data_IF_208540432948
#
_entry.id   IF_208540432948
#
_cell.length_a   1.000
_cell.length_b   1.000
_cell.length_c   1.000
_cell.angle_alpha   90.00
_cell.angle_beta   90.00
_cell.angle_gamma   90.00
#
_symmetry.space_group_name_H-M   'P 1'
#
loop_
_entity.id
_entity.type
_entity.pdbx_description
1 polymer ?
#
# COMPACT_ATOMS: atom_id res chain seq x y z
N UNK A 1 -12.56 -5.04 -9.82
CA UNK A 1 -11.71 -6.27 -9.95
C UNK A 1 -10.11 -5.52 -9.40
N UNK A 2 -9.19 -6.07 -8.90
CA UNK A 2 -8.11 -5.82 -8.06
C UNK A 2 -6.74 -5.61 -8.99
N UNK A 3 -6.44 -4.40 -9.08
CA UNK A 3 -4.89 -4.49 -9.96
C UNK A 3 -3.78 -4.60 -8.73
N UNK A 4 -3.08 -5.29 -8.87
CA UNK A 4 -2.10 -5.65 -8.00
C UNK A 4 -0.14 -5.59 -8.87
N UNK A 5 0.44 -4.54 -7.77
CA UNK A 5 1.45 -4.59 -8.20
C UNK A 5 2.62 -5.11 -7.20
N UNK A 6 3.36 -5.56 -7.48
CA UNK A 6 4.75 -6.38 -6.42
C UNK A 6 5.60 -4.97 -6.07
N UNK A 7 5.98 -5.60 -4.70
CA UNK A 7 6.68 -4.55 -4.12
C UNK A 7 7.94 -3.84 -4.78
N UNK A 8 8.41 -2.69 -4.75
CA UNK A 8 9.22 -2.39 -5.04
C UNK A 8 9.44 -1.73 -7.06
N UNK A 9 7.78 -2.40 -7.88
CA UNK A 9 7.42 -2.52 -8.55
C UNK A 9 6.69 -0.82 -9.16
N UNK A 10 6.61 -0.04 -8.17
CA UNK A 10 5.84 1.52 -8.20
C UNK A 10 6.71 2.32 -7.48
N UNK A 11 7.34 3.31 -7.35
CA UNK A 11 7.76 4.82 -6.50
C UNK A 11 7.39 5.32 -6.46
N UNK A 12 6.16 5.91 -7.49
CA UNK A 12 5.86 6.91 -8.03
C UNK A 12 4.08 6.96 -8.54
N UNK A 13 2.96 7.49 -7.96
CA UNK A 13 2.13 7.30 -8.96
C UNK A 13 1.21 9.02 -9.39
N UNK A 14 0.93 8.99 -10.33
CA UNK A 14 0.34 10.00 -11.09
C UNK A 14 -0.60 10.05 -10.85
N UNK A 15 -1.68 11.34 -10.85
CA UNK A 15 -2.99 10.91 -10.32
C UNK A 15 -3.53 11.82 -11.32
N UNK A 16 -4.65 11.83 -12.05
CA UNK A 16 -5.06 12.47 -12.99
C UNK A 16 -6.77 13.32 -11.75
N UNK A 17 -7.39 14.13 -11.77
CA UNK A 17 -8.56 14.85 -11.27
C UNK A 17 -10.10 14.40 -10.75
N UNK A 18 -10.37 14.67 -12.46
CA UNK A 18 -11.63 14.85 -13.17
C UNK A 18 -11.93 13.04 -13.25
N UNK A 19 -12.89 12.97 -12.85
CA UNK A 19 -13.27 11.21 -13.13
C UNK A 19 -12.76 9.78 -12.64
N UNK A 20 -11.54 10.84 -11.63
CA UNK A 20 -10.49 9.82 -11.02
C UNK A 20 -10.59 10.20 -9.61
N UNK A 21 -10.01 11.05 -9.10
CA UNK A 21 -10.27 11.61 -7.69
C UNK A 21 -10.79 12.40 -7.38
N UNK A 22 -11.61 12.74 -8.39
CA UNK A 22 -13.17 13.37 -7.79
C UNK A 22 -13.79 13.72 -9.22
N UNK A 23 -15.28 13.92 -8.93
CA UNK A 23 -16.51 13.79 -10.11
C UNK A 23 -15.85 14.59 -11.20
N UNK A 24 -16.23 14.02 -12.11
CA UNK A 24 -16.43 15.52 -13.36
C UNK A 24 -17.56 16.29 -13.48
N UNK A 25 -18.72 15.91 -12.65
CA UNK A 25 -19.78 16.41 -12.32
C UNK A 25 -19.52 17.74 -11.17
N UNK A 26 -18.85 17.73 -10.59
CA UNK A 26 -18.44 18.73 -9.34
C UNK A 26 -17.99 20.23 -10.13
N UNK A 27 -17.33 19.71 -11.13
CA UNK A 27 -16.69 21.00 -11.91
C UNK A 27 -17.99 21.89 -12.97
N UNK A 28 -18.52 20.80 -13.46
CA UNK A 28 -20.06 21.36 -14.19
C UNK A 28 -20.81 21.78 -12.88
N UNK A 29 -21.25 20.96 -11.95
CA UNK A 29 -22.66 21.57 -11.32
C UNK A 29 -22.73 22.56 -10.00
N UNK A 30 -21.07 22.91 -9.69
CA UNK A 30 -20.75 23.40 -8.15
C UNK A 30 -20.22 24.52 -8.88
N UNK A 31 -18.97 23.93 -9.60
CA UNK A 31 -17.13 25.48 -9.60
C UNK A 31 -18.19 26.06 -10.71
N UNK A 32 -18.90 26.09 -12.02
CA UNK A 32 -19.43 26.71 -13.13
C UNK A 32 -20.49 27.45 -12.37
N UNK A 33 -20.97 26.96 -11.60
CA UNK A 33 -22.50 28.12 -10.96
C UNK A 33 -21.75 29.13 -10.16
N UNK A 34 -20.87 28.83 -9.44
CA UNK A 34 -20.47 29.20 -8.47
C UNK A 34 -19.76 30.71 -8.61
N UNK A 35 -18.91 30.43 -10.01
CA UNK A 35 -17.97 31.46 -10.65
C UNK A 35 -19.12 32.40 -11.95
N UNK A 36 -19.97 31.39 -12.20
CA UNK A 36 -21.08 32.33 -12.90
C UNK A 36 -21.82 33.50 -12.18
N UNK A 37 -22.15 32.74 -11.44
CA UNK A 37 -23.07 34.10 -10.00
C UNK A 37 -21.73 35.42 -9.52
N UNK A 38 -21.04 35.14 -9.83
CA UNK A 38 -19.89 35.93 -8.98
C UNK A 38 -18.82 36.68 -10.03
N UNK A 39 -18.96 36.92 -11.40
CA UNK A 39 -18.61 37.42 -12.64
C UNK A 39 -18.88 38.93 -12.87
N UNK A 40 -20.22 39.26 -12.54
CA UNK A 40 -21.04 40.30 -12.44
C UNK A 40 -19.99 41.59 -11.71
N UNK A 41 -20.11 40.67 -10.18
CA UNK A 41 -19.32 41.35 -8.99
C UNK A 41 -17.90 41.75 -8.89
N UNK A 42 -17.03 40.27 -9.78
CA UNK A 42 -15.85 41.02 -10.34
C UNK A 42 -15.06 41.87 -11.02
N UNK A 43 -16.05 41.65 -11.86
CA UNK A 43 -16.05 43.03 -13.03
C UNK A 43 -16.02 44.32 -12.36
N UNK A 44 -17.19 44.36 -11.68
CA UNK A 44 -17.66 45.67 -11.09
C UNK A 44 -16.36 46.28 -10.13
N UNK A 45 -16.18 44.99 -8.99
CA UNK A 45 -15.28 45.74 -7.96
C UNK A 45 -13.46 45.45 -8.21
N UNK A 46 -13.38 44.58 -9.56
CA UNK A 46 -11.94 44.32 -9.66
C UNK A 46 -11.04 44.82 -10.61
N UNK A 47 -12.30 44.77 -11.89
CA UNK A 47 -11.86 45.59 -13.24
C UNK A 47 -10.78 45.80 -13.68
N UNK A 48 -10.44 46.67 -12.76
CA UNK A 48 -9.23 47.44 -12.59
C UNK A 48 -7.89 46.51 -12.78
N UNK A 49 -8.32 45.89 -11.64
CA UNK A 49 -6.66 44.62 -11.51
C UNK A 49 -6.26 44.16 -12.67
N UNK A 50 -4.66 43.97 -12.27
CA UNK A 50 -3.69 43.69 -13.91
C UNK A 50 -4.27 42.46 -14.75
N UNK A 51 -4.91 41.38 -13.58
CA UNK A 51 -5.11 39.98 -14.03
C UNK A 51 -6.51 40.03 -14.95
N UNK A 52 -7.34 41.07 -14.24
CA UNK A 52 -8.32 40.98 -14.43
C UNK A 52 -8.73 41.91 -15.64
N UNK A 53 -8.05 43.05 -15.75
CA UNK A 53 -8.33 43.76 -16.65
C UNK A 53 -7.49 43.32 -18.47
N UNK A 54 -6.56 42.43 -17.68
CA UNK A 54 -5.95 41.63 -19.61
C UNK A 54 -6.61 40.70 -19.39
N UNK A 55 -7.52 39.69 -18.92
CA UNK A 55 -8.22 39.02 -19.29
C UNK A 55 -9.71 39.31 -19.96
N UNK A 56 -10.13 40.44 -18.76
CA UNK A 56 -11.68 41.49 -19.91
C UNK A 56 -11.18 41.92 -21.15
N UNK A 57 -9.85 42.72 -21.35
CA UNK A 57 -9.33 42.96 -22.78
C UNK A 57 -9.39 41.13 -23.42
N UNK A 58 -8.80 40.28 -23.60
CA UNK A 58 -9.07 39.40 -24.28
C UNK A 58 -9.91 38.29 -24.39
N UNK A 59 -11.02 39.07 -23.48
CA UNK A 59 -13.10 38.36 -23.52
C UNK A 59 -13.26 39.05 -24.74
N UNK A 60 -12.77 40.58 -25.07
CA UNK A 60 -13.82 41.70 -25.82
C UNK A 60 -12.93 41.13 -27.17
N UNK A 61 -11.71 40.53 -26.98
CA UNK A 61 -10.89 40.18 -28.44
C UNK A 61 -12.10 39.51 -29.33
N UNK A 62 -11.91 38.14 -28.37
CA UNK A 62 -12.05 37.10 -28.68
C UNK A 62 -13.89 36.71 -28.92
N UNK A 63 -14.57 37.99 -28.51
CA UNK A 63 -15.53 38.18 -28.69
C UNK A 63 -15.70 38.74 -30.01
N UNK A 64 -14.90 39.61 -30.46
CA UNK A 64 -14.96 41.05 -31.46
C UNK A 64 -15.68 42.09 -30.87
N UNK A 65 -16.02 42.45 -29.62
CA UNK A 65 -16.78 43.47 -29.13
C UNK A 65 -15.52 44.30 -28.06
N UNK A 66 -14.93 45.20 -28.97
CA UNK A 66 -13.85 46.28 -28.32
C UNK A 66 -14.12 46.35 -26.88
N UNK A 67 -15.62 47.26 -27.47
CA UNK A 67 -16.54 48.52 -26.74
C UNK A 67 -16.70 47.69 -25.42
N UNK A 68 -17.30 46.65 -25.43
CA UNK A 68 -18.04 45.79 -24.41
C UNK A 68 -18.13 46.80 -22.84
N UNK A 69 -18.57 46.56 -22.35
CA UNK A 69 -18.48 46.93 -20.74
C UNK A 69 -18.82 45.77 -19.85
N UNK A 70 -19.03 45.66 -18.83
CA UNK A 70 -18.52 44.88 -17.86
C UNK A 70 -19.87 43.87 -17.65
N UNK A 71 -21.02 44.50 -17.78
CA UNK A 71 -21.89 43.56 -18.10
C UNK A 71 -22.13 42.89 -19.17
N UNK A 72 -21.92 43.26 -20.02
CA UNK A 72 -21.61 42.49 -21.84
C UNK A 72 -20.56 41.42 -21.76
N UNK A 73 -19.47 41.66 -20.84
CA UNK A 73 -18.41 40.70 -21.04
C UNK A 73 -19.28 39.69 -19.80
N UNK A 74 -19.63 40.21 -18.41
CA UNK A 74 -20.14 39.22 -18.18
C UNK A 74 -21.15 38.12 -18.70
N UNK A 75 -22.29 38.49 -19.63
CA UNK A 75 -22.72 37.92 -20.78
C UNK A 75 -22.44 36.62 -21.12
N UNK A 76 -20.90 37.49 -21.92
CA UNK A 76 -19.97 36.82 -22.98
C UNK A 76 -19.17 35.72 -21.98
N UNK A 77 -19.19 35.87 -20.93
CA UNK A 77 -18.51 34.56 -20.18
C UNK A 77 -19.63 33.83 -19.41
N UNK A 78 -21.05 33.73 -19.41
CA UNK A 78 -21.51 33.30 -19.48
C UNK A 78 -22.23 32.03 -20.55
N UNK A 79 -22.33 32.79 -21.31
CA UNK A 79 -22.30 32.04 -22.83
C UNK A 79 -21.45 31.15 -23.07
N UNK A 80 -20.07 31.27 -22.78
CA UNK A 80 -18.97 30.49 -23.06
C UNK A 80 -18.96 29.78 -21.80
N UNK A 81 -19.42 29.60 -20.37
CA UNK A 81 -19.61 28.34 -19.66
C UNK A 81 -20.83 27.61 -20.25
N UNK A 82 -21.71 27.87 -20.90
CA UNK A 82 -22.50 27.21 -21.12
C UNK A 82 -22.12 26.58 -22.58
N UNK A 83 -21.19 27.10 -23.08
CA UNK A 83 -20.42 26.27 -24.39
C UNK A 83 -19.37 25.18 -24.19
N UNK A 84 -19.39 25.38 -22.79
CA UNK A 84 -17.89 24.21 -22.65
C UNK A 84 -16.73 25.05 -23.14
N UNK A 85 -16.59 26.61 -23.69
CA UNK A 85 -15.45 26.60 -24.52
C UNK A 85 -14.45 27.20 -23.46
N UNK A 86 -13.27 26.31 -24.47
CA UNK A 86 -11.99 26.43 -23.42
C UNK A 86 -11.28 27.94 -23.92
N UNK A 87 -11.61 29.01 -23.78
CA UNK A 87 -10.91 30.35 -23.50
C UNK A 87 -9.83 30.43 -22.35
N UNK A 88 -9.01 30.80 -22.26
CA UNK A 88 -7.60 31.43 -21.50
C UNK A 88 -8.26 31.95 -20.88
N UNK A 89 -8.73 32.96 -21.27
CA UNK A 89 -9.29 34.33 -20.75
C UNK A 89 -10.68 33.84 -19.24
N UNK A 90 -11.60 33.22 -19.95
CA UNK A 90 -11.97 32.64 -18.86
C UNK A 90 -11.83 31.59 -17.92
N UNK A 91 -10.84 30.83 -18.18
CA UNK A 91 -10.30 29.82 -16.75
C UNK A 91 -9.27 31.34 -16.44
N UNK A 92 -8.50 31.68 -16.72
CA UNK A 92 -7.81 33.13 -15.53
C UNK A 92 -9.13 33.30 -14.82
N UNK A 93 -10.18 33.86 -15.01
CA UNK A 93 -11.18 34.81 -14.37
C UNK A 93 -11.91 33.52 -13.13
N UNK A 94 -12.24 32.32 -13.97
CA UNK A 94 -12.97 31.56 -12.99
C UNK A 94 -11.86 30.60 -12.03
N UNK A 95 -10.40 31.01 -12.35
CA UNK A 95 -9.35 30.47 -11.60
C UNK A 95 -9.46 31.54 -10.24
N UNK A 96 -9.24 33.15 -10.67
CA UNK A 96 -9.36 33.57 -10.14
C UNK A 96 -10.84 33.52 -8.39
N UNK A 97 -11.81 33.50 -8.69
CA UNK A 97 -13.30 33.24 -8.35
C UNK A 97 -13.11 31.97 -7.17
N UNK A 98 -12.36 30.66 -8.25
CA UNK A 98 -12.20 29.50 -7.29
C UNK A 98 -11.41 29.52 -6.28
N UNK A 99 -10.49 30.57 -6.53
CA UNK A 99 -9.26 30.47 -5.59
C UNK A 99 -10.23 30.91 -4.29
N UNK A 100 -10.60 31.98 -4.56
CA UNK A 100 -11.08 32.90 -3.55
C UNK A 100 -11.99 31.88 -2.76
N UNK A 101 -13.12 31.55 -3.33
CA UNK A 101 -14.34 30.63 -2.87
C UNK A 101 -13.89 29.36 -1.54
N UNK A 102 -12.41 29.06 -2.27
CA UNK A 102 -11.81 27.75 -1.51
C UNK A 102 -11.16 28.62 -0.47
N UNK A 103 -10.12 30.01 -0.36
CA UNK A 103 -9.78 30.26 0.48
C UNK A 103 -10.75 30.72 1.82
N UNK A 104 -12.02 31.16 1.40
CA UNK A 104 -13.06 31.89 2.32
C UNK A 104 -13.97 30.24 2.77
N UNK A 105 -13.64 29.18 2.52
CA UNK A 105 -14.23 28.06 2.74
C UNK A 105 -15.49 27.97 2.11
N UNK A 106 -16.18 28.64 0.83
CA UNK A 106 -17.48 28.86 0.44
C UNK A 106 -17.44 27.31 -0.39
N UNK A 107 -16.50 27.17 -1.01
CA UNK A 107 -16.08 25.68 -1.72
C UNK A 107 -14.85 24.80 -0.82
N UNK A 108 -15.64 23.49 -0.70
CA UNK A 108 -14.60 22.80 -0.77
C UNK A 108 -14.33 21.13 -1.91
N UNK A 109 -13.34 20.99 -2.06
CA UNK A 109 -13.29 20.16 -3.34
C UNK A 109 -13.76 18.64 -2.99
N UNK A 110 -13.94 18.21 -4.41
CA UNK A 110 -14.82 16.85 -4.28
C UNK A 110 -13.66 15.56 -4.25
N UNK A 111 -13.86 14.85 -3.51
CA UNK A 111 -12.97 13.81 -3.83
C UNK A 111 -13.84 12.51 -3.53
N UNK A 112 -13.78 11.34 -4.12
CA UNK A 112 -14.67 10.01 -4.02
C UNK A 112 -14.14 9.47 -2.62
N UNK A 113 -15.10 8.85 -1.80
CA UNK A 113 -14.73 8.50 -0.04
C UNK A 113 -13.81 7.36 -0.34
N UNK A 114 -13.31 6.55 -1.48
CA UNK A 114 -12.05 5.89 -1.30
C UNK A 114 -10.60 6.42 -1.67
N UNK A 115 -10.40 7.79 -2.01
CA UNK A 115 -9.24 8.24 -2.33
C UNK A 115 -8.49 8.73 -1.03
N UNK A 116 -8.88 9.26 -0.60
CA UNK A 116 -8.16 10.65 0.45
C UNK A 116 -6.69 8.84 1.34
N UNK A 117 -7.86 8.15 1.65
CA UNK A 117 -7.50 7.16 2.96
C UNK A 117 -6.23 6.76 2.15
N UNK A 118 -6.50 6.25 0.80
CA UNK A 118 -5.33 5.68 -0.23
C UNK A 118 -4.24 6.26 -0.47
N UNK A 119 -4.60 7.24 -0.69
CA UNK A 119 -3.22 7.96 -1.15
C UNK A 119 -2.78 8.36 0.67
N UNK A 120 -2.56 8.66 1.40
CA UNK A 120 -2.33 8.43 2.70
C UNK A 120 -1.66 7.08 3.14
N UNK A 121 -2.63 6.24 2.93
CA UNK A 121 -1.68 4.92 3.04
C UNK A 121 -0.37 4.57 1.84
N UNK A 122 -0.50 5.42 0.68
CA UNK A 122 0.75 4.64 -0.30
C UNK A 122 1.59 6.06 0.23
N UNK A 123 1.56 6.95 0.46
CA UNK A 123 2.57 8.31 0.92
C UNK A 123 3.34 7.80 2.17
N UNK A 124 2.75 7.25 2.91
CA UNK A 124 3.44 6.53 4.73
C UNK A 124 4.23 5.60 4.14
N UNK A 125 3.30 4.49 2.83
CA UNK A 125 4.72 3.61 2.44
C UNK A 125 5.82 3.63 1.81
N UNK A 126 5.92 5.26 1.62
CA UNK A 126 6.97 5.87 0.63
C UNK A 126 6.89 6.11 -0.72
N UNK A 127 5.45 5.95 -0.99
CA UNK A 127 5.47 6.27 -2.77
C UNK A 127 5.16 7.44 -2.89
N UNK A 128 5.72 8.38 -4.33
CA UNK A 128 5.76 9.66 -4.11
C UNK A 128 4.23 10.00 -4.80
N UNK A 129 3.35 10.52 -4.91
CA UNK A 129 2.63 11.20 -5.17
C UNK A 129 2.50 12.61 -6.02
N UNK A 130 2.07 12.35 -7.16
CA UNK A 130 2.00 13.58 -7.86
C UNK A 130 0.50 13.95 -8.79
N UNK A 131 0.40 14.93 -9.59
CA UNK A 131 -0.80 15.27 -9.70
C UNK A 131 -0.80 15.95 -11.67
N UNK A 132 -1.25 15.65 -12.17
CA UNK A 132 -0.98 15.90 -14.04
C UNK A 132 -3.05 15.93 -14.08
N UNK A 133 -3.24 17.21 -14.63
CA UNK A 133 -4.59 17.46 -15.33
C UNK A 133 -4.45 18.53 -15.83
N UNK A 134 -5.70 18.79 -16.88
CA UNK A 134 -5.86 19.52 -18.06
C UNK A 134 -6.63 21.10 -17.26
N UNK A 135 -6.63 21.33 -15.95
CA UNK A 135 -6.73 22.59 -14.86
C UNK A 135 -5.60 22.81 -14.69
N UNK A 136 -5.12 24.28 -14.52
CA UNK A 136 -3.74 25.01 -14.46
C UNK A 136 -3.07 24.28 -12.57
N UNK A 137 -2.26 24.30 -13.11
CA UNK A 137 -1.44 23.93 -11.22
C UNK A 137 -1.85 24.41 -10.58
N UNK A 138 -2.22 26.08 -10.38
CA UNK A 138 -3.03 27.20 -9.02
C UNK A 138 -4.06 26.23 -9.32
N UNK A 139 -5.29 25.99 -9.70
CA UNK A 139 -6.35 24.94 -9.73
C UNK A 139 -6.26 23.85 -8.98
N UNK A 140 -5.32 23.16 -9.40
CA UNK A 140 -4.98 22.08 -8.71
C UNK A 140 -4.36 22.19 -7.18
N UNK A 141 -3.19 23.13 -7.05
CA UNK A 141 -3.18 22.88 -5.99
C UNK A 141 -4.13 23.58 -4.77
N UNK A 142 -4.67 24.61 -5.51
CA UNK A 142 -6.31 24.85 -4.59
C UNK A 142 -6.98 23.61 -4.12
N UNK A 143 -7.41 22.81 -5.15
CA UNK A 143 -8.30 21.52 -4.88
C UNK A 143 -7.60 20.95 -3.84
N UNK A 144 -6.66 20.77 -3.96
CA UNK A 144 -5.41 19.60 -2.80
C UNK A 144 -5.53 20.26 -1.42
N UNK A 145 -5.83 21.75 -1.43
CA UNK A 145 -5.06 22.45 -0.46
C UNK A 145 -6.69 22.33 0.32
N UNK A 146 -7.77 22.23 0.21
CA UNK A 146 -8.88 22.76 0.50
C UNK A 146 -9.91 21.38 0.41
N UNK A 147 -9.47 20.12 0.56
CA UNK A 147 -9.80 18.98 0.14
C UNK A 147 -11.28 19.11 1.55
N UNK A 148 -12.54 17.95 1.72
CA UNK A 148 -12.95 17.44 2.79
C UNK A 148 -12.18 17.17 3.63
N UNK A 149 -10.63 16.68 4.17
CA UNK A 149 -10.22 16.48 5.36
C UNK A 149 -9.19 16.71 5.54
N UNK A 150 -9.43 18.53 5.25
CA UNK A 150 -7.99 19.05 5.22
C UNK A 150 -6.85 19.17 4.16
N UNK A 151 -5.90 20.24 4.02
CA UNK A 151 -4.81 20.12 3.22
C UNK A 151 -4.32 18.72 2.92
N UNK A 152 -4.33 18.63 1.63
CA UNK A 152 -3.32 16.85 1.27
C UNK A 152 -2.09 17.57 0.64
N UNK A 153 -1.42 18.58 0.62
CA UNK A 153 -0.60 19.67 -0.18
C UNK A 153 0.73 18.90 0.49
N UNK A 154 1.03 17.92 1.72
CA UNK A 154 2.09 17.32 2.08
C UNK A 154 2.14 16.16 1.43
N UNK A 155 1.11 15.52 1.24
CA UNK A 155 1.58 14.30 0.33
C UNK A 155 1.93 14.40 -0.89
N UNK A 156 1.40 15.83 -1.91
CA UNK A 156 1.98 15.80 -3.24
C UNK A 156 3.49 16.28 -3.60
N UNK A 157 4.36 15.75 -4.05
CA UNK A 157 4.96 15.94 -4.22
C UNK A 157 5.84 17.17 -6.05
N UNK A 158 4.67 17.21 -6.76
CA UNK A 158 4.05 17.88 -7.51
C UNK A 158 3.20 17.84 -8.56
N UNK A 159 2.66 18.81 -8.89
CA UNK A 159 1.41 18.85 -9.73
C UNK A 159 2.07 19.72 -11.78
N UNK A 160 1.66 19.11 -12.53
CA UNK A 160 1.63 18.96 -13.77
C UNK A 160 -0.19 18.83 -14.82
N UNK A 161 0.44 20.03 -15.87
CA UNK A 161 -0.67 20.88 -16.62
C UNK A 161 -0.18 20.33 -17.77
N UNK A 162 -0.91 20.77 -18.90
CA UNK A 162 -0.90 21.30 -20.34
C UNK A 162 0.17 22.12 -20.66
N UNK A 163 0.55 23.40 -19.63
CA UNK A 163 1.76 24.19 -19.74
C UNK A 163 2.59 23.73 -19.44
N UNK A 164 2.96 22.68 -18.28
CA UNK A 164 4.37 22.56 -18.40
C UNK A 164 4.53 21.12 -18.40
N UNK A 165 3.65 20.41 -19.10
CA UNK A 165 3.87 19.03 -19.03
C UNK A 165 3.41 18.76 -20.68
N UNK A 166 2.42 19.42 -21.31
CA UNK A 166 1.95 19.43 -22.52
C UNK A 166 0.44 18.92 -22.62
N UNK A 167 0.25 17.91 -23.80
CA UNK A 167 -0.79 17.51 -24.01
C UNK A 167 -1.21 16.48 -23.38
N UNK A 168 -2.30 16.23 -22.45
CA UNK A 168 -2.78 14.79 -21.56
C UNK A 168 -2.74 13.65 -22.74
N UNK A 169 -2.68 13.25 -23.74
CA UNK A 169 -3.06 12.25 -25.08
C UNK A 169 -1.44 12.44 -25.70
N UNK A 170 -0.22 12.48 -25.32
CA UNK A 170 0.52 12.44 -26.31
C UNK A 170 1.23 12.23 -25.09
N UNK A 171 2.52 10.77 -25.83
CA UNK A 171 3.18 10.83 -24.92
C UNK A 171 4.51 11.34 -24.39
N UNK A 172 5.16 12.28 -24.88
CA UNK A 172 6.25 13.17 -24.92
C UNK A 172 5.93 13.73 -23.38
N UNK A 173 4.34 14.06 -22.83
CA UNK A 173 4.44 14.98 -22.32
C UNK A 173 4.68 13.90 -20.58
N UNK A 174 4.48 12.78 -21.05
CA UNK A 174 4.65 11.70 -19.38
C UNK A 174 6.38 11.44 -19.45
N UNK A 175 7.12 11.78 -20.70
CA UNK A 175 8.53 11.35 -20.70
C UNK A 175 9.08 13.01 -20.26
N UNK A 176 8.38 13.93 -20.02
CA UNK A 176 8.57 15.06 -19.98
C UNK A 176 8.65 15.23 -17.85
N UNK A 177 7.34 14.75 -17.47
CA UNK A 177 6.88 14.08 -16.73
C UNK A 177 7.97 13.70 -15.46
N UNK A 178 8.48 12.43 -16.23
CA UNK A 178 9.52 11.61 -15.62
C UNK A 178 10.74 12.14 -15.57
N UNK A 179 11.42 13.12 -15.97
CA UNK A 179 12.10 13.73 -16.42
C UNK A 179 12.52 14.89 -15.46
N UNK A 180 11.26 15.96 -14.94
CA UNK A 180 10.73 16.50 -13.93
C UNK A 180 11.03 16.16 -12.71
N UNK A 181 11.10 15.02 -12.81
CA UNK A 181 10.55 14.18 -10.73
C UNK A 181 11.93 13.14 -10.96
N UNK A 182 12.92 13.16 -11.60
CA UNK A 182 13.78 12.17 -11.32
C UNK A 182 12.88 10.35 -11.48
N UNK A 183 12.25 9.94 -12.33
CA UNK A 183 11.28 8.50 -11.84
C UNK A 183 11.34 7.53 -12.72
N UNK A 184 11.84 6.59 -12.50
CA UNK A 184 11.59 5.55 -13.80
C UNK A 184 10.44 5.30 -14.13
N UNK A 185 9.99 5.37 -15.54
CA UNK A 185 8.92 5.11 -16.39
C UNK A 185 8.08 3.45 -15.92
N UNK A 186 9.04 2.58 -15.87
CA UNK A 186 8.45 1.77 -15.51
C UNK A 186 8.21 1.48 -14.21
N UNK A 187 8.73 1.90 -13.53
CA UNK A 187 8.00 2.23 -11.54
C UNK A 187 7.21 3.74 -11.53
N UNK A 188 6.46 4.41 -12.69
CA UNK A 188 5.66 4.67 -12.41
C UNK A 188 4.02 3.99 -12.72
N UNK A 189 3.34 4.93 -11.78
CA UNK A 189 1.68 4.42 -12.27
C UNK A 189 0.92 5.25 -12.49
N UNK A 190 0.20 5.45 -13.88
CA UNK A 190 -1.14 6.22 -14.14
C UNK A 190 -2.19 6.18 -13.72
N UNK A 191 -2.90 6.63 -13.21
CA UNK A 191 -4.51 6.72 -12.97
C UNK A 191 -5.18 7.81 -13.19
N UNK A 192 -5.85 7.11 -14.80
CA UNK A 192 -7.12 8.12 -15.17
C UNK A 192 -8.30 7.19 -15.80
N UNK A 193 -9.69 7.86 -15.71
CA UNK A 193 -10.83 7.32 -16.21
C UNK A 193 -10.62 7.32 -18.06
N UNK A 194 -9.37 8.31 -18.47
CA UNK A 194 -9.51 8.77 -19.80
C UNK A 194 -8.66 7.33 -20.50
N UNK A 195 -9.08 6.44 -21.96
CA UNK A 195 -8.53 5.65 -22.42
C UNK A 195 -7.45 6.43 -23.01
N UNK A 196 -7.53 7.12 -23.87
CA UNK A 196 -6.39 8.27 -24.68
C UNK A 196 -5.31 8.48 -24.06
N UNK A 197 -5.45 9.06 -22.42
CA UNK A 197 -4.87 9.33 -21.47
C UNK A 197 -3.67 8.01 -21.00
N UNK A 198 -4.17 7.22 -20.55
CA UNK A 198 -3.93 5.88 -20.85
C UNK A 198 -2.83 4.90 -21.72
N UNK A 199 -3.29 5.11 -22.31
CA UNK A 199 -2.76 4.64 -24.16
C UNK A 199 -1.67 5.83 -24.33
N UNK A 200 -1.56 6.69 -24.07
CA UNK A 200 -0.19 7.50 -24.08
C UNK A 200 1.10 8.24 -23.02
N UNK A 201 0.30 7.31 -21.54
CA UNK A 201 1.28 6.55 -20.67
C UNK A 201 1.82 5.53 -20.94
N UNK A 202 1.46 4.18 -21.37
CA UNK A 202 1.66 3.47 -21.93
C UNK A 202 2.28 3.29 -22.46
N UNK A 203 2.50 4.17 -24.03
CA UNK A 203 3.61 4.33 -24.93
C UNK A 203 4.80 5.24 -24.37
N UNK A 204 4.49 6.13 -23.53
CA UNK A 204 6.05 6.71 -22.37
C UNK A 204 6.57 5.37 -21.99
N UNK A 205 5.97 4.33 -21.67
CA UNK A 205 6.64 3.34 -20.49
C UNK A 205 5.87 3.00 -19.36
N UNK A 206 5.03 4.15 -19.00
CA UNK A 206 4.20 3.82 -17.69
C UNK A 206 3.68 2.86 -17.37
N UNK A 207 3.23 2.33 -16.06
CA UNK A 207 2.27 1.69 -15.62
C UNK A 207 0.88 2.83 -15.85
N UNK A 208 -0.25 1.65 -16.14
CA UNK A 208 -0.95 2.42 -16.14
C UNK A 208 -2.53 1.62 -15.31
N UNK A 209 -3.39 2.44 -14.55
CA UNK A 209 -4.89 1.83 -14.47
C UNK A 209 -5.75 2.66 -14.49
N UNK A 210 -6.61 1.83 -15.14
CA UNK A 210 -8.16 2.79 -15.32
C UNK A 210 -9.08 2.83 -14.54
N UNK A 211 -9.55 4.28 -13.80
CA UNK A 211 -10.62 3.77 -12.90
C UNK A 211 -11.81 4.44 -13.70
N UNK A 212 -12.95 3.63 -13.18
CA UNK A 212 -13.84 3.31 -13.57
C UNK A 212 -14.93 3.88 -12.91
N UNK A 213 -15.12 5.02 -12.74
CA UNK A 213 -16.54 5.54 -11.54
C UNK A 213 -17.81 5.67 -12.07
N UNK A 214 -18.92 4.75 -12.04
CA UNK A 214 -20.20 4.52 -12.36
C UNK A 214 -21.04 6.21 -12.50
N UNK A 215 -21.40 6.37 -13.59
CA UNK A 215 -22.10 7.91 -13.53
C UNK A 215 -21.45 8.99 -14.17
N UNK A 216 -19.42 8.53 -14.15
CA UNK A 216 -18.63 9.36 -15.21
C UNK A 216 -18.95 9.30 -16.10
N UNK A 217 -18.37 10.58 -17.35
CA UNK A 217 -18.99 10.37 -18.90
C UNK A 217 -18.44 9.64 -19.40
N UNK A 218 -16.98 9.28 -19.20
CA UNK A 218 -16.19 8.05 -19.92
C UNK A 218 -16.37 6.85 -19.43
N UNK A 219 -16.94 6.81 -18.47
CA UNK A 219 -18.02 5.15 -17.79
C UNK A 219 -18.13 4.05 -19.09
N UNK A 220 -18.80 4.73 -20.32
CA UNK A 220 -19.21 3.81 -21.00
C UNK A 220 -17.90 3.66 -21.93
N UNK A 221 -17.13 4.45 -22.36
CA UNK A 221 -16.33 4.00 -23.16
C UNK A 221 -15.17 3.36 -22.84
N UNK A 222 -15.13 2.62 -21.57
CA UNK A 222 -14.28 1.71 -21.10
C UNK A 222 -12.61 2.48 -20.89
N UNK A 223 -11.70 1.04 -20.71
CA UNK A 223 -9.78 1.44 -20.80
C UNK A 223 -9.17 0.46 -21.13
N UNK A 224 -9.97 0.00 -22.44
CA UNK A 224 -9.11 -0.64 -23.36
C UNK A 224 -8.64 -2.18 -22.51
N UNK A 225 -7.28 -1.78 -22.68
CA UNK A 225 -6.33 -3.67 -22.72
C UNK A 225 -5.71 -2.78 -21.34
N UNK A 226 -5.65 -2.24 -20.47
CA UNK A 226 -5.46 -0.96 -19.05
C UNK A 226 -5.97 -2.18 -18.02
N UNK A 227 -5.30 -2.57 -16.87
CA UNK A 227 -5.77 -2.60 -15.49
C UNK A 227 -7.33 -1.55 -15.39
N UNK A 228 -8.31 -2.49 -14.82
CA UNK A 228 -9.19 -1.72 -14.50
C UNK A 228 -9.94 -1.79 -13.07
N UNK A 229 -10.23 -0.47 -12.37
CA UNK A 229 -10.44 -0.31 -10.97
C UNK A 229 -11.93 0.25 -11.06
N UNK A 230 -13.11 0.59 -10.27
CA UNK A 230 -13.92 1.07 -9.68
C UNK A 230 -13.82 2.21 -8.73
N UNK A 231 -12.49 1.83 -7.44
CA UNK A 231 -12.46 2.22 -6.43
C UNK A 231 -10.80 2.10 -6.30
N UNK A 232 -10.18 3.36 -5.66
CA UNK A 232 -8.67 3.08 -4.93
C UNK A 232 -8.13 1.74 -4.41
N UNK A 233 -9.09 1.51 -3.45
CA UNK A 233 -9.05 0.55 -2.71
C UNK A 233 -8.71 -1.01 -3.16
N UNK A 234 -8.88 -0.73 -4.70
CA UNK A 234 -9.21 -2.24 -5.35
C UNK A 234 -7.63 -2.07 -6.06
N UNK A 235 -6.88 -0.82 -5.67
CA UNK A 235 -5.10 -1.06 -6.20
C UNK A 235 -4.14 -1.27 -4.91
N UNK A 236 -3.74 -2.40 -5.07
CA UNK A 236 -2.51 -2.64 -3.92
C UNK A 236 -0.90 -2.38 -4.51
N UNK A 237 -0.47 -1.47 -3.69
CA UNK A 237 0.92 -1.32 -4.18
C UNK A 237 1.65 -2.60 -3.06
N UNK A 238 2.33 -3.72 -3.17
CA UNK A 238 3.41 -3.94 -2.22
C UNK A 238 4.31 -3.16 -1.54
N UNK A 239 4.27 -3.16 -0.23
CA UNK A 239 5.24 -2.17 0.63
C UNK A 239 6.39 -3.70 0.57
N UNK A 240 7.40 -2.80 0.25
CA UNK A 240 8.92 -3.60 0.40
C UNK A 240 8.89 -3.11 2.39
N UNK A 241 8.76 -3.81 2.98
CA UNK A 241 10.01 -3.75 4.34
C UNK A 241 10.64 -2.81 4.06
N UNK A 242 10.68 -1.53 5.17
CA UNK A 242 11.85 -0.48 5.54
C UNK A 242 12.38 -0.80 6.33
N UNK A 243 13.74 -0.33 6.33
CA UNK A 243 14.90 -0.21 7.17
C UNK A 243 14.50 0.16 8.30
N UNK A 244 14.11 0.56 8.90
CA UNK A 244 13.18 0.97 10.25
C UNK A 244 12.61 -0.04 10.79
N UNK A 245 11.36 -0.76 9.74
CA UNK A 245 10.55 -1.54 10.01
C UNK A 245 11.32 -3.38 10.47
N UNK A 246 12.46 -3.17 9.92
CA UNK A 246 13.70 -4.30 9.75
C UNK A 246 14.04 -4.32 11.64
N UNK A 247 14.57 -2.96 11.51
CA UNK A 247 15.61 -2.98 12.83
C UNK A 247 14.67 -3.23 14.13
N UNK A 248 13.66 -2.97 13.77
CA UNK A 248 11.96 -3.38 15.12
C UNK A 248 11.91 -4.32 15.48
N UNK A 249 11.70 -5.21 13.93
CA UNK A 249 11.43 -6.83 14.12
C UNK A 249 12.96 -7.35 14.93
N UNK A 250 14.04 -6.97 14.41
CA UNK A 250 15.47 -7.42 14.86
C UNK A 250 15.55 -7.10 16.40
N UNK A 251 14.70 -6.34 16.79
CA UNK A 251 15.31 -5.74 18.62
C UNK A 251 13.95 -7.15 18.96
N UNK A 252 12.75 -7.28 18.41
CA UNK A 252 12.05 -7.90 18.94
C UNK A 252 12.45 -9.46 18.55
N UNK A 253 12.66 -9.61 17.73
CA UNK A 253 13.31 -11.17 17.39
C UNK A 253 14.61 -11.16 18.67
N UNK A 254 15.63 -10.52 18.47
CA UNK A 254 16.49 -10.47 19.84
C UNK A 254 16.03 -10.79 21.47
N UNK A 255 15.41 -9.98 21.45
CA UNK A 255 14.61 -10.41 22.58
C UNK A 255 14.04 -11.61 22.64
N UNK A 256 13.20 -11.95 21.73
CA UNK A 256 12.88 -13.76 22.24
C UNK A 256 13.60 -14.30 22.27
N UNK A 257 14.84 -14.46 21.45
CA UNK A 257 15.52 -15.49 20.90
C UNK A 257 16.59 -15.36 22.40
N UNK A 258 17.02 -14.22 23.12
CA UNK A 258 17.54 -14.20 24.66
C UNK A 258 16.88 -15.15 25.64
N UNK A 259 15.65 -14.41 25.45
CA UNK A 259 14.38 -15.49 26.35
C UNK A 259 14.40 -16.94 26.16
N UNK A 260 14.53 -17.05 24.76
CA UNK A 260 14.48 -19.27 24.59
C UNK A 260 15.76 -19.16 25.00
N UNK A 261 16.99 -18.59 25.28
CA UNK A 261 18.11 -19.04 25.15
C UNK A 261 18.55 -19.36 27.11
N UNK A 262 17.41 -18.38 27.45
CA UNK A 262 17.28 -17.95 29.28
C UNK A 262 16.83 -19.39 29.60
N UNK A 263 16.06 -20.14 28.78
CA UNK A 263 15.30 -21.23 29.00
C UNK A 263 15.94 -22.81 28.82
N UNK A 264 17.43 -22.65 28.12
CA UNK A 264 18.21 -23.64 27.57
C UNK A 264 17.47 -23.92 25.90
N UNK A 265 16.46 -23.57 25.64
CA UNK A 265 16.13 -24.19 24.07
C UNK A 265 16.75 -23.61 22.93
N UNK A 266 17.20 -22.28 23.07
CA UNK A 266 17.72 -22.25 21.59
C UNK A 266 19.91 -22.08 22.44
N UNK A 267 20.40 -22.83 22.46
CA UNK A 267 21.83 -23.29 23.22
C UNK A 267 22.45 -23.02 21.77
N UNK A 268 23.34 -22.29 21.55
CA UNK A 268 24.84 -21.57 20.99
C UNK A 268 24.06 -21.07 19.75
N UNK A 269 24.42 -21.38 18.89
CA UNK A 269 23.95 -21.09 17.71
C UNK A 269 22.23 -21.73 16.84
N UNK A 270 22.00 -22.13 17.79
CA UNK A 270 20.96 -23.34 17.33
C UNK A 270 19.27 -23.00 17.04
N UNK A 271 18.66 -23.14 16.39
CA UNK A 271 17.21 -22.31 16.35
C UNK A 271 17.18 -21.11 15.50
N UNK A 272 16.38 -20.49 15.34
CA UNK A 272 15.46 -19.20 14.45
C UNK A 272 14.53 -19.00 14.77
N UNK A 273 14.07 -17.52 14.55
CA UNK A 273 13.01 -17.09 14.82
C UNK A 273 12.79 -16.25 13.29
N UNK A 274 11.40 -16.15 13.43
CA UNK A 274 10.99 -15.06 12.67
C UNK A 274 9.29 -14.05 12.75
N UNK A 275 9.64 -13.14 11.83
CA UNK A 275 8.53 -12.19 11.89
C UNK A 275 8.21 -11.69 10.73
N UNK A 276 7.04 -11.90 10.76
CA UNK A 276 6.45 -11.66 8.85
C UNK A 276 5.81 -9.94 8.50
N UNK A 277 6.86 -9.21 8.07
CA UNK A 277 7.02 -7.76 7.84
C UNK A 277 5.70 -7.30 6.28
N UNK A 278 5.76 -8.00 5.32
CA UNK A 278 4.74 -7.42 4.72
C UNK A 278 4.53 -9.32 3.82
N UNK A 279 2.79 -9.31 3.58
CA UNK A 279 2.77 -10.46 2.88
C UNK A 279 2.41 -10.21 1.70
N UNK A 280 2.56 -9.67 0.73
CA UNK A 280 2.28 -9.20 -0.49
C UNK A 280 3.45 -8.07 -1.26
N UNK A 281 4.44 -8.92 -1.22
CA UNK A 281 5.22 -9.89 -1.76
C UNK A 281 5.25 -10.31 -0.22
N UNK A 282 5.53 -11.30 0.17
CA UNK A 282 5.79 -12.05 1.62
C UNK A 282 7.30 -11.87 1.73
N UNK A 283 7.66 -11.10 2.81
CA UNK A 283 8.87 -10.75 3.36
C UNK A 283 8.82 -11.21 4.75
N UNK A 284 9.75 -11.73 5.12
CA UNK A 284 10.15 -11.79 6.74
C UNK A 284 12.06 -11.35 7.11
N UNK A 285 11.38 -11.09 8.38
CA UNK A 285 12.73 -11.11 9.25
C UNK A 285 13.18 -12.33 9.96
N UNK A 286 14.26 -12.67 9.56
CA UNK A 286 14.74 -14.04 9.75
C UNK A 286 15.70 -14.08 10.61
N UNK A 287 16.02 -14.27 12.13
CA UNK A 287 17.43 -14.26 12.56
C UNK A 287 18.92 -15.16 11.94
N UNK A 288 19.15 -14.11 11.77
CA UNK A 288 21.14 -14.34 11.35
C UNK A 288 21.58 -16.12 11.62
N UNK A 289 21.95 -16.53 10.43
CA UNK A 289 23.00 -18.06 10.98
C UNK A 289 23.92 -17.59 12.10
N UNK A 290 24.32 -18.54 12.59
CA UNK A 290 25.80 -18.72 13.09
C UNK A 290 26.31 -17.93 13.79
N UNK A 291 25.17 -17.16 14.94
CA UNK A 291 25.08 -16.43 16.10
C UNK A 291 24.66 -16.95 16.89
N UNK A 292 24.83 -16.82 18.44
CA UNK A 292 24.76 -16.83 19.52
C UNK A 292 23.34 -16.75 19.50
N UNK A 293 22.34 -17.37 19.95
CA UNK A 293 20.69 -16.85 19.98
C UNK A 293 20.67 -15.97 21.48
N UNK A 294 21.39 -16.21 22.30
CA UNK A 294 21.39 -15.20 24.14
C UNK A 294 21.87 -13.71 23.30
N UNK A 295 22.58 -13.30 22.22
CA UNK A 295 23.72 -12.20 21.95
C UNK A 295 23.44 -11.65 21.02
N UNK A 296 22.17 -12.23 20.26
CA UNK A 296 21.54 -11.16 19.16
C UNK A 296 21.28 -9.59 19.39
N UNK A 297 21.34 -8.71 18.87
CA UNK A 297 21.27 -7.40 18.80
C UNK A 297 20.35 -7.30 17.32
N UNK A 298 19.15 -6.21 17.37
CA UNK A 298 18.64 -5.68 16.41
C UNK A 298 18.96 -5.72 14.80
N UNK A 299 20.52 -5.67 14.47
CA UNK A 299 21.22 -6.10 13.14
C UNK A 299 21.51 -7.24 12.93
N UNK A 300 20.99 -8.32 14.13
CA UNK A 300 21.61 -9.59 13.47
C UNK A 300 20.59 -10.29 12.99
N UNK A 301 19.48 -9.92 12.25
CA UNK A 301 18.21 -10.05 11.09
C UNK A 301 18.21 -10.24 10.00
N UNK A 302 17.60 -10.86 9.20
CA UNK A 302 18.44 -11.40 7.98
C UNK A 302 16.65 -11.14 6.88
N UNK A 303 16.61 -9.98 5.98
CA UNK A 303 15.52 -9.63 5.43
C UNK A 303 15.30 -10.83 4.21
N UNK A 304 13.59 -11.45 4.13
CA UNK A 304 13.88 -12.59 3.18
C UNK A 304 12.54 -12.81 2.66
N UNK A 305 12.53 -12.87 1.13
CA UNK A 305 11.31 -13.18 0.33
C UNK A 305 10.40 -14.50 0.82
N UNK A 306 9.64 -14.74 0.25
CA UNK A 306 8.73 -16.01 0.24
C UNK A 306 9.32 -17.69 -0.25
N UNK A 307 10.41 -17.46 -0.55
CA UNK A 307 11.27 -18.73 -0.85
C UNK A 307 12.31 -18.97 0.26
N UNK A 308 12.31 -17.87 1.17
CA UNK A 308 13.78 -17.86 1.73
C UNK A 308 14.63 -17.59 2.10
N UNK A 309 15.33 -16.72 0.55
CA UNK A 309 16.29 -16.33 -0.24
C UNK A 309 16.22 -14.81 0.57
N UNK A 310 17.87 -14.27 0.94
CA UNK A 310 17.95 -12.89 1.16
C UNK A 310 17.59 -11.76 0.43
N UNK A 311 16.80 -10.72 0.75
CA UNK A 311 16.42 -9.96 -0.21
C UNK A 311 17.49 -8.62 -0.08
N UNK A 312 18.73 -9.13 0.92
CA UNK A 312 19.93 -7.85 1.68
C UNK A 312 20.96 -8.52 1.80
N UNK A 313 21.73 -7.81 2.82
CA UNK A 313 23.15 -8.53 3.22
C UNK A 313 23.01 -9.68 4.50
N UNK A 314 23.74 -10.61 4.50
CA UNK A 314 23.52 -11.11 5.14
C UNK A 314 23.62 -12.48 4.72
N UNK A 315 23.37 -13.39 5.41
CA UNK A 315 22.75 -15.01 5.14
C UNK A 315 21.67 -15.65 6.06
N UNK A 316 20.68 -16.11 5.32
CA UNK A 316 19.56 -16.17 6.36
C UNK A 316 19.63 -17.94 6.67
N UNK A 317 19.33 -18.08 8.01
CA UNK A 317 19.06 -19.53 7.98
C UNK A 317 18.94 -20.93 7.00
N UNK A 318 19.30 -21.74 6.93
CA UNK A 318 18.56 -22.76 5.96
C UNK A 318 17.45 -22.56 6.01
N UNK A 319 16.70 -22.45 7.31
CA UNK A 319 15.68 -23.36 7.86
C UNK A 319 14.46 -22.42 7.23
N UNK A 320 15.30 -20.78 6.80
CA UNK A 320 14.54 -19.48 6.39
C UNK A 320 13.02 -19.92 5.20
N UNK A 321 13.68 -20.74 4.36
CA UNK A 321 12.55 -21.47 3.62
C UNK A 321 11.19 -22.07 4.36
N UNK A 322 11.69 -22.96 5.31
CA UNK A 322 10.41 -23.37 6.29
C UNK A 322 9.57 -22.38 6.99
N UNK A 323 10.14 -21.21 7.49
CA UNK A 323 9.45 -20.09 7.86
C UNK A 323 8.51 -19.83 6.82
N UNK A 324 9.39 -19.21 5.71
CA UNK A 324 8.98 -18.72 4.99
C UNK A 324 6.74 -19.40 4.88
N UNK A 325 7.27 -20.58 4.55
CA UNK A 325 6.22 -21.56 4.19
C UNK A 325 5.40 -22.01 5.38
N UNK A 326 5.43 -21.93 6.24
CA UNK A 326 4.85 -22.06 7.61
C UNK A 326 3.81 -20.54 7.71
N UNK A 327 4.56 -19.46 6.94
CA UNK A 327 3.98 -17.89 7.32
C UNK A 327 2.97 -18.30 5.99
N UNK A 328 3.40 -18.86 4.79
CA UNK A 328 2.41 -18.94 3.64
C UNK A 328 1.32 -19.57 4.00
N UNK A 329 1.51 -20.85 4.32
CA UNK A 329 0.41 -22.02 4.33
C UNK A 329 -0.93 -21.63 5.80
N UNK A 330 -0.27 -21.16 6.80
CA UNK A 330 -0.91 -20.78 8.41
C UNK A 330 -1.46 -19.53 7.80
N UNK A 331 -1.31 -18.56 7.34
CA UNK A 331 -1.23 -16.86 7.74
C UNK A 331 -0.54 -16.88 8.99
N UNK A 332 0.53 -17.07 9.75
CA UNK A 332 0.94 -17.09 10.31
C UNK A 332 2.09 -15.41 10.26
N UNK A 333 1.77 -14.70 11.73
CA UNK A 333 2.90 -13.31 11.22
C UNK A 333 4.28 -13.17 12.42
N UNK A 334 4.43 -14.30 13.11
CA UNK A 334 5.39 -14.84 13.41
C UNK A 334 5.50 -16.54 13.80
N UNK A 335 7.02 -16.65 13.41
CA UNK A 335 7.29 -18.46 13.62
C UNK A 335 8.70 -18.71 14.45
N UNK A 336 8.20 -19.56 15.54
CA UNK A 336 9.50 -19.70 16.48
C UNK A 336 10.11 -21.33 16.06
N UNK A 337 11.51 -21.31 15.94
CA UNK A 337 11.75 -22.85 16.13
C UNK A 337 12.99 -22.80 17.07
N UNK A 338 12.84 -24.03 17.96
CA UNK A 338 13.45 -24.39 19.45
C UNK A 338 13.80 -25.79 19.52
N UNK A 339 15.07 -26.32 20.49
CA UNK A 339 15.30 -27.43 20.43
C UNK A 339 15.43 -27.74 21.76
N UNK A 340 13.71 -27.93 22.35
CA UNK A 340 13.87 -28.59 23.59
C UNK A 340 13.97 -29.69 23.91
N UNK A 341 14.67 -30.50 25.15
CA UNK A 341 14.75 -31.82 25.11
C UNK A 341 13.76 -32.81 25.07
N UNK A 342 12.13 -32.07 25.43
CA UNK A 342 10.82 -32.78 24.84
C UNK A 342 10.51 -33.18 24.11
N UNK A 343 10.57 -31.85 22.79
CA UNK A 343 10.83 -32.31 21.71
C UNK A 343 11.46 -33.25 20.79
N UNK A 344 12.87 -32.99 20.95
CA UNK A 344 13.27 -34.34 20.14
C UNK A 344 13.41 -35.27 21.01
N UNK A 345 13.24 -35.49 22.10
CA UNK A 345 13.01 -37.38 22.57
C UNK A 345 11.23 -37.23 22.68
N UNK A 346 10.60 -36.63 22.04
CA UNK A 346 9.55 -37.09 21.95
C UNK A 346 9.31 -37.43 20.51
N UNK A 347 10.03 -36.48 19.30
CA UNK A 347 9.85 -36.55 18.28
C UNK A 347 10.42 -38.39 17.47
N UNK A 348 11.17 -38.86 18.74
CA UNK A 348 12.00 -40.07 18.18
C UNK A 348 10.71 -41.47 19.01
N UNK A 349 10.06 -40.87 20.03
CA UNK A 349 9.16 -42.11 20.58
C UNK A 349 7.86 -42.18 20.07
N UNK A 350 7.27 -41.01 19.12
CA UNK A 350 5.77 -40.81 18.39
C UNK A 350 5.79 -40.53 17.43
N UNK A 351 6.80 -41.23 16.69
CA UNK A 351 6.49 -40.86 14.72
C UNK A 351 5.36 -40.55 14.30
N UNK A 352 4.65 -40.77 14.99
CA UNK A 352 2.75 -40.83 14.11
C UNK A 352 2.44 -39.69 14.97
N UNK A 353 2.89 -38.73 15.47
CA UNK A 353 2.07 -37.51 16.38
C UNK A 353 1.90 -38.09 17.92
N UNK A 354 1.99 -36.78 18.69
CA UNK A 354 1.35 -36.92 20.36
C UNK A 354 0.25 -36.55 19.91
N UNK A 355 -0.41 -37.38 20.79
CA UNK A 355 -2.48 -36.88 21.37
C UNK A 355 -2.10 -36.17 22.08
N UNK A 356 -2.87 -35.65 22.95
CA UNK A 356 -3.16 -34.36 23.72
C UNK A 356 -4.80 -34.66 23.91
N UNK A 357 -5.27 -35.18 25.58
CA UNK A 357 -6.50 -35.08 25.42
C UNK A 357 -7.10 -34.36 27.12
N UNK A 358 -8.12 -33.66 27.33
CA UNK A 358 -8.38 -33.28 28.49
C UNK A 358 -7.36 -32.61 29.49
N UNK A 359 -6.68 -31.88 28.62
CA UNK A 359 -5.19 -30.41 29.40
C UNK A 359 -5.99 -29.43 29.65
N UNK A 360 -5.99 -28.51 30.36
CA UNK A 360 -6.22 -27.07 30.64
C UNK A 360 -5.76 -26.24 30.57
N UNK A 361 -4.41 -26.56 29.70
CA UNK A 361 -2.84 -26.23 29.08
C UNK A 361 -3.82 -25.99 27.28
N UNK A 362 -4.47 -27.07 26.66
CA UNK A 362 -4.98 -26.46 25.48
C UNK A 362 -5.70 -25.34 25.28
N UNK A 363 -6.14 -24.44 26.18
CA UNK A 363 -6.63 -23.27 25.98
C UNK A 363 -5.42 -22.72 25.41
N UNK A 364 -4.57 -22.56 26.09
CA UNK A 364 -3.35 -21.76 25.68
C UNK A 364 -2.72 -21.83 23.95
N UNK A 365 -3.91 -22.64 23.38
CA UNK A 365 -3.90 -22.63 21.58
C UNK A 365 -4.65 -22.63 21.19
N UNK A 366 -6.00 -21.59 21.70
CA UNK A 366 -7.21 -21.13 20.84
C UNK A 366 -7.62 -22.29 21.19
N UNK A 367 -8.33 -23.32 21.96
CA UNK A 367 -9.08 -24.20 22.17
C UNK A 367 -10.25 -23.74 23.37
N UNK A 368 -11.41 -23.42 22.91
CA UNK A 368 -12.57 -23.00 23.87
C UNK A 368 -13.24 -23.66 24.71
N UNK A 369 -12.37 -24.94 24.81
CA UNK A 369 -13.31 -26.27 25.91
C UNK A 369 -11.83 -27.31 26.15
N UNK A 370 -11.67 -27.61 27.53
CA UNK A 370 -10.64 -29.27 27.55
C UNK A 370 -10.94 -30.11 27.12
N UNK A 371 -12.28 -30.64 26.74
CA UNK A 371 -12.91 -31.88 26.18
C UNK A 371 -12.54 -31.76 24.38
N UNK A 372 -11.08 -31.76 24.33
CA UNK A 372 -10.50 -31.80 23.17
C UNK A 372 -9.52 -32.59 22.97
N UNK A 373 -9.84 -33.69 21.81
CA UNK A 373 -8.22 -34.56 21.68
C UNK A 373 -8.04 -34.14 20.48
N UNK A 374 -6.30 -33.53 21.03
CA UNK A 374 -5.70 -32.65 19.84
C UNK A 374 -4.03 -33.21 19.38
N UNK A 375 -3.66 -33.43 18.02
CA UNK A 375 -2.36 -33.89 17.66
C UNK A 375 -1.44 -32.93 17.32
N UNK A 376 -0.76 -33.09 18.40
CA UNK A 376 0.96 -32.50 17.46
C UNK A 376 2.07 -33.48 16.84
N UNK A 377 1.60 -33.28 15.35
CA UNK A 377 2.15 -33.73 14.34
C UNK A 377 3.31 -33.73 14.41
N UNK A 378 4.30 -35.09 14.24
CA UNK A 378 5.93 -35.27 14.55
C UNK A 378 6.05 -36.34 12.64
N UNK A 379 6.74 -35.11 11.85
CA UNK A 379 7.63 -35.28 11.03
C UNK A 379 8.80 -35.81 10.66
N UNK A 380 9.23 -36.48 10.07
CA UNK A 380 10.81 -36.92 9.63
C UNK A 380 11.67 -35.88 9.01
N UNK A 381 12.79 -35.79 9.56
CA UNK A 381 13.43 -34.77 9.12
C UNK A 381 14.01 -34.81 7.75
N UNK A 382 14.98 -33.80 6.89
CA UNK A 382 15.69 -33.73 5.72
C UNK A 382 15.89 -32.62 5.48
N UNK A 383 17.66 -33.02 4.95
CA UNK A 383 18.19 -31.93 4.54
C UNK A 383 18.10 -31.03 3.46
N UNK A 384 16.70 -31.32 2.54
CA UNK A 384 16.35 -30.57 1.71
C UNK A 384 14.83 -30.05 2.54
N UNK A 385 15.16 -28.62 2.21
CA UNK A 385 13.58 -27.76 3.17
C UNK A 385 12.43 -28.14 2.27
N UNK A 386 12.52 -28.40 0.65
CA UNK A 386 11.23 -28.79 -0.11
C UNK A 386 10.95 -29.60 1.10
N UNK A 387 11.71 -30.78 0.48
CA UNK A 387 10.90 -32.02 0.90
C UNK A 387 10.34 -31.83 2.62
N UNK A 388 11.32 -31.35 3.43
CA UNK A 388 10.67 -30.76 4.82
C UNK A 388 9.40 -29.72 4.72
N UNK A 389 9.39 -29.34 4.21
CA UNK A 389 8.20 -28.26 3.86
C UNK A 389 7.20 -28.88 3.35
N UNK A 390 6.78 -29.93 1.88
CA UNK A 390 6.26 -30.63 1.66
C UNK A 390 4.95 -31.80 2.59
N UNK A 391 6.60 -31.90 3.95
CA UNK A 391 5.93 -33.01 4.90
C UNK A 391 5.41 -31.83 5.55
N UNK A 392 5.73 -30.86 6.01
CA UNK A 392 5.08 -29.66 7.03
C UNK A 392 3.23 -29.50 6.48
N UNK A 393 3.50 -29.24 5.63
CA UNK A 393 2.01 -28.84 4.53
C UNK A 393 1.12 -30.24 4.91
N UNK A 394 1.59 -31.32 4.51
CA UNK A 394 1.29 -32.69 4.04
C UNK A 394 0.43 -32.91 6.27
N UNK A 395 1.10 -32.80 6.73
CA UNK A 395 1.33 -33.08 8.06
C UNK A 395 0.13 -31.45 8.99
N UNK A 396 -0.16 -30.71 8.30
CA UNK A 396 -0.71 -29.45 9.20
C UNK A 396 -2.03 -29.81 9.67
N UNK A 397 -2.45 -29.84 10.92
CA UNK A 397 -3.88 -30.16 11.60
C UNK A 397 -3.95 -28.74 12.04
N UNK A 398 -5.72 -28.25 11.96
CA UNK A 398 -6.29 -27.45 12.55
C UNK A 398 -6.69 -27.39 13.85
N UNK A 399 -5.94 -26.31 14.25
CA UNK A 399 -5.81 -25.90 15.95
C UNK A 399 -4.83 -26.88 16.61
N UNK A 400 -3.95 -27.52 15.91
CA UNK A 400 -2.58 -27.27 16.22
C UNK A 400 -1.08 -26.22 15.74
N UNK A 401 -1.22 -25.09 16.42
CA UNK A 401 0.41 -24.47 15.95
C UNK A 401 0.97 -24.73 15.95
N UNK A 402 1.84 -25.96 15.67
CA UNK A 402 2.63 -26.61 15.99
C UNK A 402 2.87 -27.78 14.64
N UNK A 403 4.38 -27.70 14.97
CA UNK A 403 4.99 -29.38 14.08
C UNK A 403 6.04 -29.63 15.03
N UNK A 404 6.57 -31.14 15.26
CA UNK A 404 7.99 -31.69 16.12
C UNK A 404 8.53 -32.18 14.60
N UNK A 405 9.73 -31.99 13.98
CA UNK A 405 10.64 -32.48 12.80
C UNK A 405 11.34 -33.18 13.89
N UNK A 406 11.25 -34.92 13.52
CA UNK A 406 12.01 -35.51 14.36
C UNK A 406 13.30 -35.47 14.17
N UNK A 407 14.07 -35.63 15.41
CA UNK A 407 15.66 -35.37 15.80
C UNK A 407 16.17 -33.98 15.86
N UNK A 408 15.42 -33.32 15.25
CA UNK A 408 15.65 -32.06 14.79
C UNK A 408 14.57 -31.33 16.25
N UNK A 409 13.71 -30.93 15.66
CA UNK A 409 13.44 -30.04 16.99
C UNK A 409 11.65 -29.27 16.70
N UNK A 410 11.49 -28.48 17.00
CA UNK A 410 10.15 -28.13 17.47
C UNK A 410 9.90 -26.62 16.66
N UNK A 411 8.56 -26.52 15.92
CA UNK A 411 8.33 -25.46 14.73
C UNK A 411 7.28 -24.71 15.41
N UNK A 412 6.72 -23.92 15.96
CA UNK A 412 5.29 -23.35 16.37
C UNK A 412 5.53 -21.67 15.88
N UNK A 413 3.96 -21.50 15.64
CA UNK A 413 3.61 -20.08 14.91
C UNK A 413 2.63 -19.49 15.67
N UNK A 414 2.46 -18.24 15.19
CA UNK A 414 1.06 -17.48 15.80
C UNK A 414 1.15 -16.22 15.34
N UNK A 415 0.22 -15.25 15.59
CA UNK A 415 -0.21 -14.07 14.64
C UNK A 415 0.98 -12.90 14.66
N UNK A 416 1.41 -13.61 15.98
CA UNK A 416 2.65 -12.05 16.41
C UNK A 416 3.12 -12.95 17.37
N UNK A 417 4.89 -11.80 17.58
CA UNK A 417 6.00 -12.93 18.40
C UNK A 417 5.51 -13.01 19.49
N UNK A 418 4.82 -12.44 20.51
CA UNK A 418 4.12 -13.22 21.54
C UNK A 418 3.07 -14.40 21.49
N UNK A 419 2.52 -13.86 20.57
CA UNK A 419 1.62 -15.39 20.69
C UNK A 419 2.40 -16.24 19.88
N UNK A 420 3.14 -16.58 19.25
CA UNK A 420 4.45 -17.53 18.88
C UNK A 420 4.62 -18.15 20.15
N UNK A 421 5.23 -16.81 21.27
CA UNK A 421 5.85 -18.01 22.03
C UNK A 421 4.80 -18.58 23.30
N UNK A 422 4.20 -17.88 23.38
CA UNK A 422 2.85 -18.64 24.22
C UNK A 422 2.87 -19.87 23.90
N UNK A 423 2.36 -19.97 22.81
CA UNK A 423 1.90 -21.36 22.27
C UNK A 423 3.46 -22.31 22.09
N UNK A 424 4.31 -21.60 22.29
CA UNK A 424 6.12 -22.35 21.91
C UNK A 424 6.08 -22.82 23.96
N UNK A 425 5.83 -22.07 24.41
CA UNK A 425 6.04 -22.62 26.22
C UNK A 425 4.41 -23.41 26.22
N UNK A 426 2.95 -23.68 25.79
CA UNK A 426 2.50 -24.53 26.35
C UNK A 426 2.72 -25.82 25.22
N UNK A 427 3.22 -25.79 24.28
CA UNK A 427 3.40 -27.24 23.32
C UNK A 427 4.71 -27.96 23.95
N UNK A 428 5.46 -26.94 24.14
CA UNK A 428 6.65 -27.59 25.45
C UNK A 428 5.92 -28.22 26.73
N UNK A 429 5.30 -27.33 27.53
CA UNK A 429 5.14 -27.89 28.86
C UNK A 429 3.63 -29.45 28.00
N UNK A 430 3.36 -29.33 27.09
CA UNK A 430 2.66 -30.82 27.06
C UNK A 430 3.24 -31.66 26.79
N UNK A 431 4.48 -31.18 26.02
CA UNK A 431 5.38 -32.59 25.51
C UNK A 431 6.63 -32.72 26.62
N UNK A 432 6.98 -31.72 27.96
CA UNK A 432 7.65 -32.13 28.81
C UNK A 432 6.05 -33.28 29.69
N UNK A 433 5.58 -32.64 30.10
CA UNK A 433 4.31 -33.84 30.21
C UNK A 433 4.12 -35.13 29.96
N UNK A 434 3.76 -35.40 28.62
CA UNK A 434 3.96 -36.51 28.15
C UNK A 434 5.44 -37.18 28.14
N UNK A 435 6.36 -36.70 28.17
CA UNK A 435 7.53 -37.34 28.37
C UNK A 435 7.64 -38.19 30.00
N UNK A 436 6.86 -37.65 30.54
CA UNK A 436 7.02 -38.17 31.98
C UNK A 436 6.27 -39.52 32.09
N UNK A 437 5.06 -39.34 31.22
CA UNK A 437 3.72 -40.42 30.89
C UNK A 437 4.82 -41.90 30.38
N UNK A 438 5.74 -41.74 29.61
CA UNK A 438 6.17 -43.13 28.77
C UNK A 438 7.44 -43.36 29.21
#
# INVERSE_FOLDING_TARGET
>A
MTAQFDAGSVDAVVLDIEGTTGATGFVVDVLYPYARERFGALLASRGEEPEVARAVAQVRELAGEPDADAGRVEKILGEWVDADRKATPLKTLQGILWAEGFARGELVSHFYPDVIDVLRGWAAAGVRLYVYSSGSVAAQRAWFTYSPEGSLMELVGGFFDTENAGPKQEPDSYRAISAAVGADAGRTLFLSDRLGELDAARDAGWRTVGVRRAGEPYFAAGVGGHAEVSAFDEIRLGSAASELDLEEAGAVLAAEAARFASFGWMRGTSGNLSVVLSRTPLQLAVTASGRDKGELTSADVVLTDASGAALGAGRPSAEAALHARVAALTGAGAVVHVHTVASVAMGHRKPGGVEFRDLEMLKGLGHGTHEVAVTLPVIENSQDMGVLGDRLEAALQPGMPAVVVAGHGLYVWGENPREARHRTEVVEWLLELELTRG
#
